data_IF_834850444908
#
_entry.id   IF_834850444908
#
_cell.length_a   1.000
_cell.length_b   1.000
_cell.length_c   1.000
_cell.angle_alpha   90.00
_cell.angle_beta   90.00
_cell.angle_gamma   90.00
#
_symmetry.space_group_name_H-M   'P 1'
#
loop_
_entity.id
_entity.type
_entity.pdbx_description
1 polymer ?
#
# COMPACT_ATOMS: atom_id res chain seq x y z
N UNK A 1 2.02 -3.44 -5.33
CA UNK A 1 3.11 -3.72 -3.90
C UNK A 1 2.50 -5.12 -3.06
N UNK A 2 3.49 -5.69 -2.73
CA UNK A 2 3.14 -7.36 -2.73
C UNK A 2 2.94 -7.35 -1.00
N UNK A 3 1.81 -8.36 -0.54
CA UNK A 3 1.71 -8.65 1.08
C UNK A 3 3.00 -8.57 1.55
N UNK A 4 3.58 -9.48 1.32
CA UNK A 4 5.09 -9.41 1.76
C UNK A 4 6.64 -8.81 0.97
N UNK A 5 6.47 -7.89 1.80
CA UNK A 5 7.93 -7.20 1.02
C UNK A 5 9.26 -7.40 1.59
N UNK A 6 9.60 -7.88 0.12
CA UNK A 6 10.95 -8.46 -0.01
C UNK A 6 12.02 -7.20 0.31
N UNK A 7 12.95 -7.07 1.07
CA UNK A 7 14.01 -6.22 1.45
C UNK A 7 15.17 -7.13 1.14
N UNK A 8 16.25 -6.46 0.97
CA UNK A 8 17.78 -6.84 0.92
C UNK A 8 18.65 -6.41 1.87
N UNK A 9 19.74 -7.31 1.95
CA UNK A 9 20.98 -6.70 2.60
C UNK A 9 21.33 -5.84 2.61
N UNK A 10 21.13 -4.54 2.27
CA UNK A 10 21.79 -3.68 2.00
C UNK A 10 21.29 -2.05 2.48
N UNK A 11 21.75 -1.08 2.30
CA UNK A 11 21.49 0.38 2.78
C UNK A 11 19.90 0.55 2.54
N UNK A 12 19.49 1.46 3.39
CA UNK A 12 17.64 2.00 2.76
C UNK A 12 17.85 2.66 1.45
N UNK A 13 19.33 3.36 1.27
CA UNK A 13 18.87 3.71 0.21
C UNK A 13 19.00 3.27 -0.92
N UNK A 14 19.72 1.97 -1.49
CA UNK A 14 19.97 0.96 -2.12
C UNK A 14 18.84 -0.13 -2.14
N UNK A 15 18.38 -0.15 -0.90
CA UNK A 15 16.74 -0.48 -1.16
C UNK A 15 15.73 0.04 -2.28
N UNK A 16 15.64 1.34 -1.88
CA UNK A 16 14.69 2.39 -2.62
C UNK A 16 14.93 2.37 -4.30
N UNK A 17 16.41 2.58 -4.50
CA UNK A 17 16.83 2.58 -5.64
C UNK A 17 16.57 1.24 -6.47
N UNK A 18 16.43 -0.07 -5.84
CA UNK A 18 15.92 -0.98 -6.07
C UNK A 18 14.52 -0.44 -7.36
N UNK A 19 13.63 0.39 -7.09
CA UNK A 19 12.84 1.03 -8.24
C UNK A 19 13.40 1.81 -9.23
N UNK A 20 14.49 2.59 -8.90
CA UNK A 20 15.19 3.25 -10.04
C UNK A 20 16.57 3.32 -9.89
N UNK A 21 17.48 2.45 -10.36
CA UNK A 21 19.06 2.55 -9.61
C UNK A 21 19.36 3.58 -10.34
N UNK A 22 19.39 4.61 -11.57
CA UNK A 22 19.73 5.80 -11.88
C UNK A 22 19.63 6.84 -11.28
N UNK A 23 18.29 6.50 -9.86
CA UNK A 23 17.84 8.04 -8.68
C UNK A 23 18.88 8.45 -8.47
N UNK A 24 18.56 9.66 -8.56
CA UNK A 24 20.04 10.87 -7.41
C UNK A 24 19.08 10.62 -5.93
N UNK A 25 20.15 10.80 -5.20
CA UNK A 25 19.81 10.64 -3.31
C UNK A 25 18.80 11.51 -3.34
N UNK A 26 18.30 12.96 -3.84
CA UNK A 26 17.46 13.95 -3.74
C UNK A 26 15.99 13.04 -4.43
N UNK A 27 16.01 12.18 -5.15
CA UNK A 27 14.94 11.68 -5.46
C UNK A 27 14.67 10.32 -4.64
N UNK A 28 15.66 9.92 -4.52
CA UNK A 28 15.23 8.54 -3.14
C UNK A 28 14.71 9.51 -1.37
N UNK A 29 15.13 10.67 -1.71
CA UNK A 29 15.08 11.34 -0.34
C UNK A 29 13.42 11.30 -0.22
N UNK A 30 13.02 11.78 -1.65
CA UNK A 30 11.68 12.61 -2.02
C UNK A 30 10.84 11.05 -2.03
N UNK A 31 11.32 10.26 -2.44
CA UNK A 31 10.40 9.10 -2.39
C UNK A 31 10.14 8.49 -0.83
N UNK A 32 11.04 8.62 0.00
CA UNK A 32 11.10 8.21 1.16
C UNK A 32 10.22 9.29 2.11
N UNK A 33 10.18 10.48 1.52
CA UNK A 33 9.23 11.51 2.29
C UNK A 33 7.38 11.05 2.04
N UNK A 34 7.96 10.92 0.33
CA UNK A 34 6.03 10.39 -0.52
C UNK A 34 5.49 9.22 0.59
N UNK A 35 6.58 8.10 0.39
CA UNK A 35 5.84 7.03 1.40
C UNK A 35 5.83 7.05 2.84
N UNK A 36 6.08 8.23 3.79
CA UNK A 36 5.86 8.24 4.57
C UNK A 36 7.44 7.57 5.42
N UNK A 37 8.09 7.38 4.85
CA UNK A 37 9.11 6.66 5.18
C UNK A 37 10.56 7.25 6.18
N UNK A 38 10.66 8.53 5.44
CA UNK A 38 11.47 9.48 5.90
C UNK A 38 11.69 9.61 7.57
N UNK A 39 10.26 10.01 8.40
CA UNK A 39 9.71 9.61 9.42
C UNK A 39 10.48 8.45 10.53
N UNK A 40 10.76 7.90 10.21
CA UNK A 40 11.58 6.32 11.19
C UNK A 40 13.27 6.90 10.76
N UNK A 41 13.17 6.64 9.05
CA UNK A 41 14.82 7.00 8.82
C UNK A 41 15.78 7.84 9.40
N UNK A 42 14.84 9.34 9.40
CA UNK A 42 15.87 10.16 10.34
C UNK A 42 16.07 10.00 11.60
N UNK A 43 15.62 9.06 12.37
CA UNK A 43 15.88 8.62 13.49
C UNK A 43 17.01 7.54 13.62
N UNK A 44 17.78 7.02 12.65
CA UNK A 44 18.36 5.83 12.46
C UNK A 44 19.89 6.47 12.50
N UNK A 45 20.66 6.47 13.58
CA UNK A 45 22.01 6.39 13.72
C UNK A 45 22.47 7.39 11.96
N UNK A 46 22.59 5.92 11.12
CA UNK A 46 23.17 6.44 10.28
C UNK A 46 22.12 6.81 8.92
N UNK A 47 20.54 6.81 8.84
CA UNK A 47 19.89 7.65 8.35
C UNK A 47 19.63 6.40 6.97
N UNK A 48 19.71 7.21 5.48
CA UNK A 48 19.23 6.27 4.84
C UNK A 48 20.49 5.22 4.05
N UNK A 49 21.85 5.36 5.19
CA UNK A 49 22.96 4.35 4.71
C UNK A 49 22.88 3.33 6.10
N UNK A 50 21.47 3.51 6.40
CA UNK A 50 21.47 2.11 7.93
C UNK A 50 21.42 0.94 7.31
N UNK A 51 22.15 -0.21 6.88
CA UNK A 51 22.43 -0.91 6.96
C UNK A 51 21.12 -2.18 7.32
N UNK A 52 20.20 -2.98 5.89
CA UNK A 52 19.50 -3.85 6.66
C UNK A 52 19.97 -4.95 6.69
N UNK A 53 19.01 -5.74 7.98
CA UNK A 53 19.38 -7.49 7.80
C UNK A 53 18.53 -8.17 6.77
N UNK A 54 18.64 -9.00 6.40
CA UNK A 54 18.39 -10.32 5.24
C UNK A 54 16.64 -10.11 5.68
N UNK A 55 15.75 -9.30 4.90
CA UNK A 55 14.36 -9.50 4.76
C UNK A 55 14.50 -8.28 5.70
N UNK A 56 14.96 -7.55 6.02
CA UNK A 56 14.61 -6.43 6.37
C UNK A 56 14.30 -6.97 8.22
N UNK A 57 14.73 -7.77 8.83
CA UNK A 57 14.23 -8.00 9.74
C UNK A 57 14.63 -7.28 11.45
N UNK A 58 15.74 -6.56 10.86
CA UNK A 58 15.82 -5.20 11.90
C UNK A 58 14.54 -4.20 11.82
N UNK A 59 13.52 -4.24 10.99
CA UNK A 59 12.45 -3.54 10.79
C UNK A 59 11.04 -3.68 11.69
N UNK A 60 10.13 -3.06 12.14
CA UNK A 60 9.13 -3.46 12.00
C UNK A 60 8.14 -3.49 10.61
N UNK A 61 6.90 -4.27 10.87
CA UNK A 61 6.59 -4.87 9.54
C UNK A 61 5.95 -3.44 8.55
N UNK A 62 5.30 -2.90 9.75
CA UNK A 62 5.06 -1.28 8.97
C UNK A 62 6.29 -0.02 8.36
N UNK A 63 7.47 -1.08 8.93
CA UNK A 63 8.30 0.14 8.38
C UNK A 63 8.87 -0.52 6.88
N UNK A 64 8.57 -1.78 7.01
CA UNK A 64 9.14 -2.65 5.52
C UNK A 64 8.20 -2.04 4.91
N UNK A 65 6.92 -2.10 5.22
CA UNK A 65 5.79 -1.83 4.22
C UNK A 65 5.89 -0.22 3.77
N UNK A 66 6.62 0.90 3.88
CA UNK A 66 6.47 2.21 3.81
C UNK A 66 7.88 2.15 2.71
N UNK A 67 8.75 1.28 3.53
CA UNK A 67 9.60 1.41 1.97
C UNK A 67 9.76 0.99 0.88
N UNK A 68 8.50 -0.18 0.97
CA UNK A 68 8.58 -1.04 -0.27
C UNK A 68 7.69 -0.21 -1.17
N UNK A 69 6.75 0.67 -0.42
CA UNK A 69 5.98 2.31 -1.04
C UNK A 69 6.95 2.86 -1.93
N UNK A 70 7.83 3.41 -0.93
CA UNK A 70 9.11 4.41 -1.62
C UNK A 70 9.72 3.44 -2.63
N UNK A 71 9.80 2.20 -2.87
CA UNK A 71 10.60 1.58 -3.68
C UNK A 71 9.64 1.60 -5.31
N UNK A 72 8.14 1.84 -5.05
CA UNK A 72 7.22 1.62 -6.34
C UNK A 72 6.99 3.46 -6.25
N UNK A 73 7.22 4.12 -5.64
CA UNK A 73 6.92 5.77 -5.91
C UNK A 73 7.95 5.95 -6.73
N UNK A 74 9.46 5.29 -6.29
CA UNK A 74 10.97 6.00 -6.90
C UNK A 74 10.46 5.19 -8.51
N UNK A 75 10.44 3.82 -8.92
CA UNK A 75 9.82 3.40 -9.84
C UNK A 75 9.13 4.19 -10.80
N UNK A 76 7.83 5.03 -10.69
CA UNK A 76 7.10 5.49 -11.03
C UNK A 76 6.22 5.02 -12.08
N UNK A 77 5.21 3.31 -11.84
CA UNK A 77 4.94 2.81 -12.52
C UNK A 77 3.34 3.70 -13.03
N UNK A 78 3.46 2.91 -14.10
CA UNK A 78 1.21 4.02 -14.92
C UNK A 78 0.47 3.01 -14.60
N UNK A 79 1.21 1.54 -14.11
CA UNK A 79 -0.47 0.81 -13.46
C UNK A 79 0.37 0.44 -12.30
N UNK A 80 -0.72 0.15 -11.62
CA UNK A 80 -0.40 -0.51 -10.58
C UNK A 80 -1.11 -1.29 -10.01
N UNK A 81 -0.65 -2.43 -9.33
CA UNK A 81 -1.62 -3.84 -8.74
C UNK A 81 -1.41 -3.91 -7.40
N UNK A 82 -2.10 -3.04 -6.85
CA UNK A 82 -2.55 -3.43 -4.88
C UNK A 82 -2.82 -4.39 -4.32
N UNK A 83 -2.22 -5.23 -3.61
CA UNK A 83 -2.68 -6.62 -2.99
C UNK A 83 -2.83 -6.08 -1.85
N UNK A 84 -4.21 -5.95 -0.86
CA UNK A 84 -4.17 -5.10 0.30
C UNK A 84 -4.07 -6.38 1.49
N UNK A 85 -2.91 -6.07 2.13
CA UNK A 85 -2.85 -6.88 3.47
C UNK A 85 -2.40 -6.24 4.58
N UNK A 86 -3.04 -5.08 5.07
CA UNK A 86 -2.81 -4.83 6.44
C UNK A 86 -3.10 -5.30 8.14
N UNK A 87 -2.92 -6.58 8.02
CA UNK A 87 -2.86 -7.22 9.15
C UNK A 87 -1.35 -6.84 10.21
N UNK A 88 -2.08 -6.25 11.16
CA UNK A 88 -0.85 -6.31 12.69
C UNK A 88 0.14 -5.24 12.65
N UNK A 89 -0.59 -4.23 12.40
CA UNK A 89 -0.12 -2.80 12.38
C UNK A 89 -0.71 -2.02 13.36
N UNK A 90 -0.02 -1.47 14.38
CA UNK A 90 -0.08 -0.29 15.08
C UNK A 90 -1.18 0.77 14.26
N UNK A 91 -2.22 1.26 15.12
CA UNK A 91 -3.18 2.77 14.49
C UNK A 91 -2.49 3.67 14.07
N UNK A 92 -1.19 3.90 14.29
CA UNK A 92 -0.41 5.02 13.55
C UNK A 92 0.42 4.73 12.66
N UNK A 93 0.94 3.99 12.59
CA UNK A 93 1.61 3.11 11.20
C UNK A 93 1.22 2.87 10.33
N UNK A 94 -0.60 2.37 10.55
CA UNK A 94 -1.39 2.14 9.51
C UNK A 94 -1.70 3.27 9.10
N UNK A 95 -2.04 4.63 9.51
CA UNK A 95 -2.75 5.87 8.98
C UNK A 95 -1.32 6.64 8.06
N UNK A 96 0.19 6.16 8.94
CA UNK A 96 0.95 6.20 7.41
C UNK A 96 0.75 5.63 6.31
N UNK A 97 0.44 4.31 6.47
CA UNK A 97 0.69 3.59 5.29
C UNK A 97 -0.83 3.85 4.60
N UNK A 98 -1.45 4.46 4.71
CA UNK A 98 -2.59 4.55 4.22
C UNK A 98 -2.13 6.18 3.26
N UNK A 99 -1.92 6.75 4.26
CA UNK A 99 -1.45 8.23 3.16
C UNK A 99 -0.40 7.94 1.97
N UNK A 100 0.64 7.27 2.27
CA UNK A 100 2.06 7.00 1.86
C UNK A 100 1.38 6.17 0.36
N UNK A 101 0.25 5.19 0.12
CA UNK A 101 -1.08 4.33 -0.60
C UNK A 101 -1.39 5.54 -1.60
N UNK A 102 -2.34 6.29 -0.51
CA UNK A 102 -3.00 7.45 -1.62
C UNK A 102 -1.98 8.60 -2.68
N UNK A 103 -0.68 8.77 -1.89
CA UNK A 103 -0.15 9.51 -2.52
C UNK A 103 1.21 8.54 -3.51
N UNK A 104 0.73 7.51 -3.73
CA UNK A 104 1.42 6.43 -4.60
C UNK A 104 -0.08 6.14 -5.70
N UNK A 105 -1.00 6.08 -5.07
CA UNK A 105 -2.10 5.71 -6.41
C UNK A 105 -2.26 7.24 -6.95
N UNK A 106 -1.87 8.41 -6.66
CA UNK A 106 -2.47 9.58 -7.28
C UNK A 106 -1.95 9.46 -8.64
N UNK A 107 -2.83 10.43 -9.35
CA UNK A 107 -2.21 10.04 -11.53
C UNK A 107 -2.34 9.29 -11.69
N UNK A 108 -2.88 7.45 -11.52
CA UNK A 108 -2.59 6.40 -11.82
C UNK A 108 -3.47 5.24 -12.28
N UNK A 109 -3.46 4.53 -12.93
CA UNK A 109 -3.99 3.56 -13.14
C UNK A 109 -4.02 2.38 -12.32
N UNK A 110 -4.81 1.82 -11.58
CA UNK A 110 -4.80 1.16 -9.65
C UNK A 110 -5.94 0.18 -9.99
N UNK A 111 -5.11 -1.04 -10.07
CA UNK A 111 -6.19 -2.63 -9.84
C UNK A 111 -5.87 -2.69 -8.24
N UNK A 112 -7.04 -2.82 -7.20
CA UNK A 112 -6.94 -2.96 -5.75
C UNK A 112 -7.40 -4.36 -5.44
N UNK A 113 -6.86 -5.21 -5.13
CA UNK A 113 -7.29 -6.71 -4.80
C UNK A 113 -7.95 -6.17 -2.64
N UNK A 114 -8.75 -5.64 -2.41
CA UNK A 114 -9.08 -5.17 -1.22
C UNK A 114 -9.45 -6.28 -0.57
N UNK A 115 -9.38 -6.38 0.48
CA UNK A 115 -9.69 -7.03 1.70
C UNK A 115 -10.64 -6.09 3.24
N UNK A 116 -10.70 -5.45 2.67
CA UNK A 116 -11.36 -3.79 3.52
C UNK A 116 -12.24 -3.16 2.47
N UNK A 117 -13.42 -3.39 2.83
CA UNK A 117 -14.14 -2.22 1.65
C UNK A 117 -14.06 -1.11 1.85
N UNK A 118 -13.79 -0.44 2.89
CA UNK A 118 -13.23 0.99 2.90
C UNK A 118 -12.23 1.56 2.43
N UNK A 119 -11.72 0.43 1.40
CA UNK A 119 -10.24 1.07 0.58
C UNK A 119 -10.87 1.22 -0.93
N UNK A 120 -12.19 0.57 -0.78
CA UNK A 120 -12.35 0.72 -2.45
C UNK A 120 -13.73 1.39 -2.63
N UNK A 121 -14.30 2.58 -1.88
CA UNK A 121 -15.20 3.00 -1.99
C UNK A 121 -15.48 4.01 -2.33
N UNK A 122 -13.98 4.55 -2.93
CA UNK A 122 -13.71 5.96 -3.63
C UNK A 122 -13.58 5.37 -5.38
N UNK A 123 -13.24 3.91 -5.32
CA UNK A 123 -12.98 3.39 -6.86
C UNK A 123 -14.32 3.87 -7.76
N UNK A 124 -13.19 3.95 -9.14
CA UNK A 124 -14.04 4.32 -10.21
C UNK A 124 -14.97 3.03 -10.54
N UNK A 125 -14.47 1.82 -10.85
CA UNK A 125 -15.29 0.65 -10.96
C UNK A 125 -14.90 -0.28 -9.90
N UNK A 126 -15.72 -0.82 -9.35
CA UNK A 126 -15.60 -1.85 -8.54
C UNK A 126 -16.19 -3.19 -8.95
N UNK A 127 -15.36 -4.57 -9.19
CA UNK A 127 -16.18 -5.04 -9.69
C UNK A 127 -15.33 -6.88 -8.43
N UNK A 128 -16.96 -7.00 -8.67
CA UNK A 128 -16.89 -8.52 -7.31
C UNK A 128 -16.91 -9.60 -7.95
N UNK A 129 -16.22 -10.66 -8.03
CA UNK A 129 -15.91 -12.44 -8.81
C UNK A 129 -16.35 -12.87 -7.91
N UNK A 130 -17.19 -14.04 -7.86
CA UNK A 130 -17.79 -15.11 -7.70
C UNK A 130 -17.41 -16.36 -8.03
N UNK A 131 -16.59 -17.34 -7.93
CA UNK A 131 -16.25 -18.58 -8.79
C UNK A 131 -15.87 -18.32 -9.86
N UNK A 132 -14.94 -17.40 -9.39
CA UNK A 132 -13.95 -16.99 -11.01
C UNK A 132 -14.84 -16.02 -12.07
N UNK A 133 -15.71 -16.19 -12.12
CA UNK A 133 -16.94 -15.01 -12.32
C UNK A 133 -17.35 -13.83 -12.38
N UNK A 134 -17.05 -12.80 -13.05
CA UNK A 134 -17.63 -11.20 -12.76
C UNK A 134 -19.45 -11.47 -12.24
N UNK A 135 -19.48 -11.13 -11.21
CA UNK A 135 -21.17 -11.00 -11.17
C UNK A 135 -21.47 -10.01 -11.01
N UNK A 136 -20.83 -8.72 -10.46
CA UNK A 136 -21.52 -7.72 -10.03
C UNK A 136 -20.45 -6.55 -10.60
N UNK A 137 -20.67 -5.83 -11.53
CA UNK A 137 -19.46 -4.32 -11.71
C UNK A 137 -20.84 -3.04 -11.59
N UNK A 138 -19.83 -2.31 -11.22
CA UNK A 138 -20.55 -0.07 -10.50
C UNK A 138 -19.79 0.01 -10.05
N UNK A 139 -19.81 1.34 -9.71
CA UNK A 139 -19.26 2.02 -8.64
C UNK A 139 -20.01 1.79 -7.03
N UNK A 140 -19.46 2.59 -5.80
CA UNK A 140 -20.02 1.70 -4.46
C UNK A 140 -21.56 2.33 -4.77
N UNK A 141 -22.33 3.53 -4.81
CA UNK A 141 -23.90 3.77 -4.91
C UNK A 141 -24.36 2.96 -5.70
N UNK A 142 -23.77 2.33 -7.16
CA UNK A 142 -24.70 1.78 -7.97
C UNK A 142 -24.59 0.06 -7.18
N UNK A 143 -23.59 -0.32 -7.02
CA UNK A 143 -23.51 -1.31 -6.25
C UNK A 143 -24.88 -2.03 -4.86
N UNK A 144 -24.59 -0.41 -4.01
CA UNK A 144 -25.93 -0.58 -2.71
C UNK A 144 -26.83 -0.15 -3.26
N UNK A 145 -27.11 0.45 -4.64
CA UNK A 145 -28.81 0.16 -4.86
C UNK A 145 -29.19 -1.04 -5.04
N UNK A 146 -28.17 -1.56 -6.09
CA UNK A 146 -28.28 -2.95 -6.61
C UNK A 146 -28.84 -4.01 -5.33
N UNK A 147 -28.49 -3.80 -3.94
CA UNK A 147 -28.54 -4.36 -3.08
C UNK A 147 -28.22 -6.27 -3.32
N UNK A 148 -27.41 -6.53 -3.97
CA UNK A 148 -26.62 -7.89 -4.09
C UNK A 148 -25.43 -8.35 -4.10
N UNK A 149 -24.49 -8.96 -4.24
CA UNK A 149 -22.75 -9.69 -3.52
C UNK A 149 -22.30 -8.69 -2.88
N UNK A 150 -22.05 -7.26 -3.23
CA UNK A 150 -21.46 -6.32 -3.22
C UNK A 150 -22.18 -5.66 -1.35
N UNK A 151 -23.58 -5.65 -1.49
CA UNK A 151 -23.97 -5.14 -0.35
C UNK A 151 -23.87 -5.59 0.62
N UNK A 152 -24.03 -7.26 0.24
CA UNK A 152 -24.59 -8.35 1.23
C UNK A 152 -22.79 -8.07 2.11
N UNK A 153 -22.07 -8.00 1.25
CA UNK A 153 -20.55 -8.35 1.94
C UNK A 153 -20.17 -6.39 2.21
N UNK A 154 -20.80 -5.57 2.37
CA UNK A 154 -20.62 -3.83 2.98
C UNK A 154 -21.38 -4.09 4.03
N UNK A 155 -22.60 -4.81 4.28
CA UNK A 155 -23.39 -4.89 5.42
C UNK A 155 -22.89 -5.36 6.39
N UNK A 156 -22.27 -6.67 5.64
CA UNK A 156 -21.60 -8.07 7.05
C UNK A 156 -20.52 -7.11 7.77
N UNK A 157 -19.50 -6.38 6.79
CA UNK A 157 -18.15 -5.69 7.44
C UNK A 157 -18.48 -4.65 8.60
N UNK A 158 -19.80 -3.75 8.25
CA UNK A 158 -20.38 -2.60 9.04
C UNK A 158 -21.27 -3.42 9.89
N UNK A 159 -22.23 -4.31 10.36
CA UNK A 159 -23.06 -5.03 11.09
C UNK A 159 -22.05 -5.21 12.09
N UNK A 160 -20.92 -5.75 12.00
CA UNK A 160 -19.92 -5.99 13.27
C UNK A 160 -19.39 -5.09 13.57
N UNK A 161 -19.93 -3.87 13.67
CA UNK A 161 -19.43 -2.37 14.24
C UNK A 161 -20.22 -1.84 15.55
N UNK A 162 -21.71 -2.74 15.68
CA UNK A 162 -22.48 -2.44 16.32
C UNK A 162 -22.67 -3.37 17.57
N UNK A 163 -21.80 -3.79 18.71
CA UNK A 163 -21.77 -4.32 19.21
C UNK A 163 -20.51 -3.65 20.62
#
# INVERSE_FOLDING_TARGET
VLQDTVLFKDTIENNLKYGNETATFEEVKKAGIMSNSNYFIKNLPDRYNTVLSEGGSNLSQGQRQLLSIGRAILADPKILILDEATSSVDTRTEKNIQDAMRNLMANRTNLIIAHRLSTIQDSDVIVVIDKGEIVEQGNHKQLLEKQGKYYNLYMTQFSGKEI
#
